data_IF_138766409943
#
_entry.id   IF_138766409943
#
_cell.length_a   1.000
_cell.length_b   1.000
_cell.length_c   1.000
_cell.angle_alpha   90.00
_cell.angle_beta   90.00
_cell.angle_gamma   90.00
#
_symmetry.space_group_name_H-M   'P 1'
#
loop_
_entity.id
_entity.type
_entity.pdbx_description
1 polymer ?
#
# COMPACT_ATOMS: atom_id res chain seq x y z
N UNK A 1 5.66 4.57 20.02
CA UNK A 1 4.90 5.57 18.78
C UNK A 1 3.59 4.68 18.34
N UNK A 2 2.78 5.30 18.17
CA UNK A 2 1.56 4.27 17.78
C UNK A 2 1.88 4.21 16.64
N UNK A 3 1.32 2.99 15.94
CA UNK A 3 0.91 2.77 14.46
C UNK A 3 -0.37 2.99 14.12
N UNK A 4 -0.26 4.09 13.31
CA UNK A 4 -1.91 4.50 12.62
C UNK A 4 -1.85 3.77 12.02
N UNK A 5 -2.53 3.38 11.20
CA UNK A 5 -2.74 2.68 9.84
C UNK A 5 -3.70 3.74 8.72
N UNK A 6 -2.52 3.73 7.78
CA UNK A 6 -2.58 5.04 6.87
C UNK A 6 -3.96 5.04 5.72
N UNK A 7 -4.67 6.49 5.94
CA UNK A 7 -5.84 6.40 5.55
C UNK A 7 -5.83 6.48 3.73
N UNK A 8 -6.44 6.58 2.82
CA UNK A 8 -6.33 6.95 1.88
C UNK A 8 -7.67 8.83 1.70
N UNK A 9 -6.45 9.49 1.45
CA UNK A 9 -7.36 10.84 0.79
C UNK A 9 -7.46 11.01 -0.72
N UNK A 10 -7.88 10.44 -0.71
CA UNK A 10 -9.22 10.60 -2.33
C UNK A 10 -9.47 12.03 -2.60
N UNK A 11 -9.33 12.64 -3.63
CA UNK A 11 -8.91 12.35 -5.17
C UNK A 11 -8.83 13.31 -6.02
N UNK A 12 -7.78 13.24 -6.84
CA UNK A 12 -7.04 14.33 -7.59
C UNK A 12 -7.78 14.83 -8.95
N UNK A 13 -8.23 16.00 -9.17
CA UNK A 13 -8.54 16.32 -10.71
C UNK A 13 -7.85 15.59 -11.89
N UNK A 14 -6.19 15.38 -11.55
CA UNK A 14 -5.41 15.26 -12.37
C UNK A 14 -5.29 13.68 -11.98
N UNK A 15 -4.78 12.80 -13.30
CA UNK A 15 -4.33 11.64 -13.05
C UNK A 15 -2.89 10.90 -12.90
N UNK A 16 -1.49 12.06 -13.22
CA UNK A 16 -0.62 12.13 -12.05
C UNK A 16 -0.65 12.39 -10.40
N UNK A 17 -1.39 13.22 -9.89
CA UNK A 17 -1.49 13.18 -8.48
C UNK A 17 -2.33 12.27 -7.88
N UNK A 18 -3.42 11.36 -8.61
CA UNK A 18 -3.80 10.21 -8.80
C UNK A 18 -3.04 8.99 -8.36
N UNK A 19 -2.11 8.66 -9.28
CA UNK A 19 -1.03 7.63 -9.31
C UNK A 19 -0.12 7.78 -8.14
N UNK A 20 0.36 9.39 -8.25
CA UNK A 20 1.21 9.61 -7.10
C UNK A 20 0.80 9.55 -5.90
N UNK A 21 -0.54 9.42 -5.35
CA UNK A 21 -1.22 9.58 -4.55
C UNK A 21 -1.32 8.09 -4.01
N UNK A 22 -1.65 7.62 -4.84
CA UNK A 22 -1.79 5.59 -5.29
C UNK A 22 -0.52 5.19 -3.84
N UNK A 23 0.40 5.58 -4.93
CA UNK A 23 2.04 4.85 -4.85
C UNK A 23 2.12 5.06 -3.45
N UNK A 24 2.13 6.34 -3.35
CA UNK A 24 2.44 6.90 -1.38
C UNK A 24 1.77 6.33 -0.62
N UNK A 25 0.03 5.63 -1.07
CA UNK A 25 -0.61 5.37 0.67
C UNK A 25 -0.24 4.07 0.10
N UNK A 26 -0.07 2.74 -0.84
CA UNK A 26 0.28 1.93 -0.88
C UNK A 26 1.64 1.44 -0.16
N UNK A 27 2.53 2.61 -0.35
CA UNK A 27 4.02 2.32 0.12
C UNK A 27 3.97 2.75 1.54
N UNK A 28 2.87 3.26 1.87
CA UNK A 28 2.72 3.39 3.27
C UNK A 28 2.22 2.37 4.15
N UNK A 29 0.63 1.95 3.54
CA UNK A 29 0.31 0.20 4.12
C UNK A 29 1.24 -0.66 3.86
N UNK A 30 2.36 -1.11 2.67
CA UNK A 30 3.06 -2.28 3.07
C UNK A 30 4.27 -1.74 4.02
N UNK A 31 4.34 -0.40 4.54
CA UNK A 31 5.20 -0.10 5.86
C UNK A 31 4.50 -0.66 7.11
N UNK A 32 3.29 -0.10 6.90
CA UNK A 32 2.38 -0.22 8.28
C UNK A 32 2.50 -1.64 8.80
N UNK A 33 2.00 -2.32 7.85
CA UNK A 33 1.95 -3.96 7.76
C UNK A 33 3.21 -4.59 7.80
N UNK A 34 4.29 -4.36 7.89
CA UNK A 34 5.83 -5.15 7.87
C UNK A 34 5.85 -4.51 9.36
N UNK A 35 5.50 -3.05 10.19
CA UNK A 35 5.83 -2.47 11.86
C UNK A 35 4.16 -3.52 12.32
N UNK A 36 3.25 -3.96 11.90
CA UNK A 36 2.74 -4.01 12.63
C UNK A 36 2.61 -6.07 12.67
N UNK A 37 3.37 -6.32 11.56
CA UNK A 37 3.97 -7.97 11.74
C UNK A 37 5.05 -8.28 12.94
N UNK A 38 5.87 -7.28 12.79
CA UNK A 38 6.97 -7.01 14.28
C UNK A 38 6.53 -6.81 15.42
N UNK A 39 4.73 -6.38 16.07
CA UNK A 39 4.09 -6.13 17.17
C UNK A 39 3.81 -7.30 17.30
N UNK A 40 3.33 -7.98 16.44
CA UNK A 40 2.36 -9.73 16.25
C UNK A 40 3.21 -10.19 16.76
N UNK A 41 4.99 -10.89 15.72
CA UNK A 41 6.23 -11.62 16.34
C UNK A 41 6.09 -11.62 17.95
N UNK A 42 6.43 -9.88 18.37
CA UNK A 42 6.54 -9.91 20.28
C UNK A 42 5.93 -10.18 20.63
N UNK A 43 4.32 -9.99 20.70
CA UNK A 43 3.17 -11.00 20.90
C UNK A 43 3.09 -11.94 21.31
N UNK A 44 3.58 -12.64 20.09
CA UNK A 44 3.22 -13.78 19.97
C UNK A 44 4.87 -15.27 20.61
N UNK A 45 6.11 -14.58 20.77
CA UNK A 45 7.11 -14.51 22.00
C UNK A 45 6.80 -14.72 23.32
N UNK A 46 5.78 -13.44 23.99
CA UNK A 46 5.21 -13.58 25.36
C UNK A 46 3.90 -14.50 25.94
N UNK A 47 3.45 -15.12 24.39
CA UNK A 47 1.82 -15.86 24.51
C UNK A 47 2.18 -16.89 25.15
N UNK A 48 1.44 -17.32 26.37
CA UNK A 48 1.63 -18.52 27.10
C UNK A 48 0.55 -19.20 26.75
N UNK A 49 -0.77 -18.97 26.25
CA UNK A 49 -1.81 -19.60 26.15
C UNK A 49 -2.23 -20.36 24.61
N UNK A 50 -2.45 -21.60 24.08
CA UNK A 50 -2.27 -22.22 22.89
C UNK A 50 -3.39 -21.36 21.92
N UNK A 51 -4.59 -20.94 22.66
CA UNK A 51 -5.82 -20.29 21.87
C UNK A 51 -5.03 -19.05 21.35
N UNK A 52 -4.76 -18.23 22.42
CA UNK A 52 -3.98 -17.42 21.98
C UNK A 52 -3.09 -16.77 20.88
N UNK A 53 -1.65 -17.87 20.79
CA UNK A 53 -1.08 -18.41 19.86
C UNK A 53 -1.66 -18.56 18.44
N UNK A 54 -2.40 -19.19 18.15
CA UNK A 54 -3.02 -19.96 17.22
C UNK A 54 -3.77 -18.29 16.76
N UNK A 55 -4.73 -17.88 17.47
CA UNK A 55 -5.40 -16.53 17.31
C UNK A 55 -4.27 -15.25 16.21
N UNK A 56 -2.97 -15.36 17.33
CA UNK A 56 -1.68 -14.40 16.37
C UNK A 56 -1.12 -15.23 15.28
N UNK A 57 -0.94 -16.28 15.28
CA UNK A 57 -0.69 -17.11 14.12
C UNK A 57 -1.34 -17.17 12.83
N UNK A 58 -2.88 -16.41 12.95
CA UNK A 58 -3.84 -16.65 12.03
C UNK A 58 -3.29 -15.58 11.49
N UNK A 59 -3.21 -14.17 12.31
CA UNK A 59 -3.39 -13.24 11.98
C UNK A 59 -1.97 -12.76 11.38
N UNK A 60 -1.05 -13.41 11.66
CA UNK A 60 0.37 -13.00 10.84
C UNK A 60 0.31 -13.25 9.57
N UNK A 61 -0.46 -14.97 9.22
CA UNK A 61 -0.69 -15.15 7.76
C UNK A 61 -1.65 -14.08 7.39
N UNK A 62 -2.44 -13.34 7.77
CA UNK A 62 -3.57 -12.44 6.94
C UNK A 62 -2.59 -11.16 6.89
N UNK A 63 -1.28 -10.74 8.09
CA UNK A 63 -0.24 -10.25 7.90
C UNK A 63 0.61 -10.06 6.39
N UNK A 64 1.18 -11.04 6.52
CA UNK A 64 1.70 -11.65 5.48
C UNK A 64 1.33 -11.37 4.01
N UNK A 65 0.11 -11.82 3.73
CA UNK A 65 -0.59 -11.66 2.30
C UNK A 65 -1.30 -10.29 2.38
N UNK A 66 -1.31 -9.47 3.12
CA UNK A 66 -1.36 -8.12 2.68
C UNK A 66 0.24 -7.38 2.49
N UNK A 67 0.88 -7.55 2.89
CA UNK A 67 2.19 -6.81 3.00
C UNK A 67 2.84 -7.15 1.05
N UNK A 68 2.16 -8.82 0.83
CA UNK A 68 2.42 -9.31 -0.54
C UNK A 68 1.40 -8.83 -1.17
N UNK A 69 0.30 -8.04 -1.59
CA UNK A 69 -0.52 -7.43 -1.97
C UNK A 69 -0.40 -6.20 -2.10
N UNK A 70 -0.40 -5.23 -1.08
CA UNK A 70 0.39 -4.17 -1.21
C UNK A 70 2.08 -4.02 -1.94
N UNK A 71 3.07 -4.46 -1.99
CA UNK A 71 3.89 -5.13 -2.48
C UNK A 71 3.24 -4.87 -4.31
N UNK A 72 3.02 -5.72 -5.01
CA UNK A 72 2.22 -6.04 -6.37
C UNK A 72 1.70 -4.39 -6.49
N UNK A 73 0.67 -4.13 -5.64
CA UNK A 73 0.54 -2.62 -6.05
C UNK A 73 1.29 -1.60 -6.21
N UNK A 74 2.43 -1.71 -5.19
CA UNK A 74 3.50 -0.85 -5.07
C UNK A 74 4.47 -0.75 -6.55
N UNK A 75 4.45 -2.13 -7.11
CA UNK A 75 5.23 -2.38 -8.50
C UNK A 75 4.34 -1.80 -9.54
N UNK A 76 2.94 -2.41 -9.33
CA UNK A 76 2.87 -1.67 -10.29
C UNK A 76 1.40 -0.52 -10.68
N UNK A 77 1.78 0.63 -9.84
CA UNK A 77 1.74 1.99 -9.71
C UNK A 77 2.72 2.35 -10.36
N UNK A 78 4.38 2.05 -9.57
CA UNK A 78 5.60 2.16 -10.19
C UNK A 78 5.88 2.28 -11.93
N UNK A 79 5.02 0.65 -12.38
CA UNK A 79 5.02 1.21 -13.64
C UNK A 79 3.85 1.80 -14.25
N UNK A 80 2.85 2.03 -13.71
CA UNK A 80 2.13 3.12 -14.20
C UNK A 80 2.15 4.20 -14.52
N UNK A 81 3.42 5.03 -13.22
CA UNK A 81 4.22 6.05 -12.97
C UNK A 81 4.98 6.52 -14.25
N UNK A 82 5.67 5.32 -14.42
CA UNK A 82 6.35 5.73 -15.18
C UNK A 82 6.18 5.62 -16.73
N UNK A 83 4.89 4.83 -17.20
CA UNK A 83 4.47 4.74 -19.00
C UNK A 83 3.48 6.52 -18.56
N UNK A 84 2.87 6.88 -17.41
CA UNK A 84 2.21 8.19 -17.51
C UNK A 84 3.15 9.19 -17.88
N UNK A 85 4.50 9.45 -17.63
CA UNK A 85 5.58 10.40 -17.65
C UNK A 85 6.11 10.11 -19.08
N UNK A 86 6.10 8.92 -19.68
CA UNK A 86 6.40 8.83 -21.46
C UNK A 86 5.47 10.07 -22.05
N UNK A 87 6.72 10.47 -23.33
CA UNK A 87 6.24 11.63 -24.12
C UNK A 87 4.40 11.21 -24.79
N UNK A 88 4.44 10.23 -24.96
CA UNK A 88 3.54 9.55 -26.22
C UNK A 88 2.02 9.47 -25.11
N UNK A 89 2.33 9.18 -24.10
CA UNK A 89 1.19 9.16 -22.52
C UNK A 89 0.60 10.34 -22.65
N UNK A 90 1.72 11.42 -21.82
CA UNK A 90 1.18 12.77 -22.06
C UNK A 90 0.28 13.49 -23.03
N UNK A 91 0.41 13.14 -24.02
CA UNK A 91 -0.32 13.81 -25.14
C UNK A 91 -1.67 13.41 -25.13
N UNK A 92 -1.56 12.46 -25.11
CA UNK A 92 -3.54 11.64 -24.53
C UNK A 92 -4.27 12.43 -22.90
N UNK A 93 -3.51 13.00 -22.73
CA UNK A 93 -3.88 14.05 -21.37
C UNK A 93 -3.74 15.47 -21.34
N UNK A 94 -3.76 15.73 -22.45
CA UNK A 94 -3.32 17.28 -22.52
C UNK A 94 -5.07 17.41 -23.35
N UNK A 95 -5.55 18.78 -23.19
CA UNK A 95 -7.09 18.59 -23.79
C UNK A 95 -6.99 18.99 -24.98
N UNK A 96 -7.51 18.70 -25.83
CA UNK A 96 -7.70 18.84 -27.31
C UNK A 96 -8.60 20.33 -27.15
N UNK A 97 -8.06 21.46 -27.67
CA UNK A 97 -8.62 22.57 -27.72
C UNK A 97 -9.81 21.92 -28.94
N UNK A 98 -11.13 22.82 -28.57
CA UNK A 98 -12.47 22.16 -29.48
C UNK A 98 -12.37 23.35 -30.60
N UNK A 99 -12.19 22.94 -31.48
CA UNK A 99 -11.86 23.82 -33.06
C UNK A 99 -13.42 24.23 -33.17
#
# INVERSE_FOLDING_TARGET
MQLSKPEYSGASSSIHNTVTTLHSYFRDMQSYYKAFKGKVLSELEEAENELQIKELKETLQDINKRINYFHVLNNSISTVDVVLHTEAMIQEFIPKEKK
#
